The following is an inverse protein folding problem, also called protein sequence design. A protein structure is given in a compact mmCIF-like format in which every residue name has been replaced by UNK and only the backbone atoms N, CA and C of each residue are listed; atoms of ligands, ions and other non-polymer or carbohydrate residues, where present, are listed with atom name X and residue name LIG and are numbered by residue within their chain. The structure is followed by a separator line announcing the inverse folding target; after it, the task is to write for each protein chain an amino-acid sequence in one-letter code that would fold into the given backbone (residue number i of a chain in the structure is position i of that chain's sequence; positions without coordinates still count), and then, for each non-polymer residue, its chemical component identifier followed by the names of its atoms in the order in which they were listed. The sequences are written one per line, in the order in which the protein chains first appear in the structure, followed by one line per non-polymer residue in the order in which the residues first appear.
data_IF_664410269115
#
_entry.id   IF_664410269115
#
_cell.length_a   1.000
_cell.length_b   1.000
_cell.length_c   1.000
_cell.angle_alpha   90.00
_cell.angle_beta   90.00
_cell.angle_gamma   90.00
#
_symmetry.space_group_name_H-M   'P 1'
#
loop_
_entity.id
_entity.type
_entity.pdbx_description
1 polymer ?
#
# COMPACT_ATOMS: atom_id res chain seq x y z
N UNK A 1 21.31 -0.79 -10.50
CA UNK A 1 20.86 0.44 -11.30
C UNK A 1 21.40 1.38 -10.84
N UNK A 2 22.27 1.82 -11.43
CA UNK A 2 22.74 3.22 -11.62
C UNK A 2 21.85 4.40 -12.35
N UNK A 3 21.11 5.05 -11.39
CA UNK A 3 20.97 6.65 -11.75
C UNK A 3 21.62 7.61 -12.17
N UNK A 4 22.28 8.00 -13.63
CA UNK A 4 23.27 9.09 -13.90
C UNK A 4 22.33 10.25 -14.00
N UNK A 5 23.36 11.35 -14.13
CA UNK A 5 23.43 12.64 -14.35
C UNK A 5 24.41 13.15 -15.44
N UNK A 6 24.23 13.87 -16.27
CA UNK A 6 25.03 14.53 -17.37
C UNK A 6 25.85 15.45 -15.98
N UNK A 7 26.92 15.87 -16.22
CA UNK A 7 27.67 16.93 -14.76
C UNK A 7 28.21 18.03 -16.14
N UNK A 8 28.06 18.83 -15.71
CA UNK A 8 28.71 20.32 -16.66
C UNK A 8 30.32 20.25 -16.06
N UNK A 9 30.77 21.43 -16.98
CA UNK A 9 32.29 21.68 -17.00
C UNK A 9 32.72 22.02 -15.73
N UNK A 10 31.84 22.14 -14.85
CA UNK A 10 31.95 22.81 -13.10
C UNK A 10 31.79 21.99 -12.08
N UNK A 11 31.57 20.26 -12.81
CA UNK A 11 30.95 19.62 -11.52
C UNK A 11 29.65 19.27 -11.73
N UNK A 12 29.19 19.69 -11.89
CA UNK A 12 27.39 20.32 -11.07
C UNK A 12 26.54 19.78 -12.24
N UNK A 13 25.77 18.84 -11.50
CA UNK A 13 25.07 17.98 -12.24
C UNK A 13 23.96 18.47 -13.06
N UNK A 14 23.87 18.57 -14.21
CA UNK A 14 22.98 19.29 -15.64
C UNK A 14 21.56 17.86 -15.99
N UNK A 15 20.68 18.89 -16.48
CA UNK A 15 19.84 17.45 -17.54
C UNK A 15 19.14 16.67 -16.27
N UNK A 16 18.30 15.81 -17.54
CA UNK A 16 17.03 14.88 -16.26
C UNK A 16 18.08 13.85 -16.11
N UNK A 17 17.55 12.96 -14.45
CA UNK A 17 18.43 11.63 -14.38
C UNK A 17 17.83 10.66 -15.75
N UNK A 18 18.69 10.03 -15.96
CA UNK A 18 19.12 8.47 -17.04
C UNK A 18 19.72 7.34 -16.13
N UNK A 19 18.29 5.97 -16.48
CA UNK A 19 19.25 5.18 -16.40
C UNK A 19 19.21 4.48 -17.15
N UNK A 20 19.90 3.59 -17.34
CA UNK A 20 20.51 2.52 -18.59
C UNK A 20 19.08 1.18 -18.47
N UNK A 21 18.66 1.45 -19.82
CA UNK A 21 17.26 0.46 -20.05
C UNK A 21 17.73 -0.81 -19.92
N UNK A 22 18.80 -1.18 -19.83
CA UNK A 22 18.95 -2.90 -19.81
C UNK A 22 19.58 -2.94 -18.40
N UNK A 23 20.09 -2.16 -17.90
CA UNK A 23 20.04 -2.76 -16.06
C UNK A 23 18.84 -2.64 -15.59
N UNK A 24 17.86 -1.68 -16.09
CA UNK A 24 16.43 -2.12 -15.32
C UNK A 24 15.65 -3.17 -16.21
N UNK A 25 16.14 -3.60 -17.51
CA UNK A 25 15.11 -4.75 -18.03
C UNK A 25 15.95 -6.09 -17.39
N UNK A 26 17.32 -6.12 -16.92
CA UNK A 26 17.78 -7.06 -15.92
C UNK A 26 17.39 -7.20 -14.85
N UNK A 27 17.42 -6.16 -14.13
CA UNK A 27 16.85 -6.29 -12.67
C UNK A 27 15.37 -6.48 -12.88
N UNK A 28 14.71 -6.49 -14.04
CA UNK A 28 13.41 -6.88 -13.90
C UNK A 28 13.10 -8.33 -13.88
N UNK A 29 14.05 -8.88 -15.20
CA UNK A 29 14.15 -10.56 -15.33
C UNK A 29 14.25 -10.73 -14.56
N UNK A 30 15.44 -10.34 -13.85
CA UNK A 30 15.45 -11.21 -12.59
C UNK A 30 14.84 -11.38 -11.18
N UNK A 31 13.68 -10.25 -11.16
CA UNK A 31 12.80 -10.72 -10.21
C UNK A 31 12.06 -11.23 -10.48
N UNK A 32 11.32 -11.23 -12.09
CA UNK A 32 10.49 -11.78 -12.38
C UNK A 32 11.12 -13.43 -12.25
N UNK A 33 12.09 -14.02 -12.57
CA UNK A 33 13.04 -15.03 -12.14
C UNK A 33 12.67 -15.36 -11.03
N UNK A 34 13.32 -14.75 -9.57
CA UNK A 34 12.58 -15.11 -8.67
C UNK A 34 11.35 -15.42 -8.07
N UNK A 35 10.73 -15.09 -9.30
CA UNK A 35 9.18 -15.58 -8.21
C UNK A 35 8.76 -16.73 -8.23
N UNK A 36 8.64 -17.40 -6.84
CA UNK A 36 8.14 -18.62 -7.30
C UNK A 36 6.80 -18.75 -7.60
N UNK A 37 7.06 -19.44 -8.74
CA UNK A 37 5.72 -20.57 -9.49
C UNK A 37 5.03 -21.13 -8.67
N UNK A 38 4.13 -21.21 -8.55
CA UNK A 38 3.14 -22.30 -8.01
C UNK A 38 3.38 -23.59 -8.13
N UNK A 39 4.32 -24.28 -7.70
CA UNK A 39 4.62 -25.83 -7.67
C UNK A 39 3.35 -26.74 -7.81
N UNK A 40 3.42 -27.32 -9.32
CA UNK A 40 2.90 -28.41 -9.97
C UNK A 40 2.81 -29.65 -8.74
N UNK A 41 2.05 -29.54 -7.32
CA UNK A 41 2.24 -30.55 -6.95
C UNK A 41 1.63 -31.63 -7.73
N UNK A 42 2.34 -32.70 -8.03
CA UNK A 42 2.18 -34.14 -8.35
C UNK A 42 1.80 -33.80 -10.29
N UNK A 43 2.73 -34.82 -10.84
CA UNK A 43 3.29 -35.53 -12.09
C UNK A 43 1.76 -36.18 -12.56
N UNK A 44 0.91 -35.86 -12.35
CA UNK A 44 -0.76 -36.59 -13.09
C UNK A 44 -1.08 -35.42 -13.90
N UNK A 45 -0.85 -35.84 -15.77
CA UNK A 45 -1.39 -35.65 -16.59
C UNK A 45 -2.59 -34.90 -16.67
N UNK A 46 -3.33 -34.25 -15.84
CA UNK A 46 -4.95 -33.84 -15.89
C UNK A 46 -4.81 -32.62 -16.87
N UNK A 47 -5.10 -32.67 -18.25
CA UNK A 47 -5.12 -31.78 -19.01
C UNK A 47 -6.45 -30.80 -19.23
N UNK A 48 -7.21 -31.16 -18.11
CA UNK A 48 -8.15 -30.19 -18.11
C UNK A 48 -8.11 -29.25 -16.60
N UNK A 49 -6.63 -29.24 -16.12
CA UNK A 49 -6.59 -28.49 -14.54
C UNK A 49 -6.31 -26.57 -15.59
N UNK A 50 -6.98 -25.85 -15.81
CA UNK A 50 -6.65 -24.43 -16.50
C UNK A 50 -6.37 -23.78 -15.12
N UNK A 51 -4.43 -24.17 -15.37
CA UNK A 51 -3.78 -23.51 -14.15
C UNK A 51 -4.76 -21.82 -14.43
N UNK A 52 -5.38 -20.95 -13.05
CA UNK A 52 -6.18 -20.13 -12.82
C UNK A 52 -4.45 -19.13 -12.50
N UNK A 53 -4.18 -18.38 -13.23
CA UNK A 53 -3.76 -17.18 -13.07
C UNK A 53 -3.54 -16.15 -11.48
N UNK A 54 -3.03 -16.42 -10.53
CA UNK A 54 -3.27 -15.41 -9.62
C UNK A 54 -3.55 -14.41 -9.42
N UNK A 55 -4.60 -14.20 -8.75
CA UNK A 55 -5.07 -12.73 -9.25
C UNK A 55 -3.80 -11.47 -8.25
N UNK A 56 -3.84 -10.38 -8.27
CA UNK A 56 -2.78 -9.76 -8.00
C UNK A 56 -3.53 -8.70 -7.49
N UNK A 57 -3.03 -8.21 -5.83
CA UNK A 57 -3.68 -7.54 -4.82
C UNK A 57 -2.38 -6.25 -4.33
N UNK A 58 -2.60 -5.22 -4.11
CA UNK A 58 -1.61 -4.18 -3.41
C UNK A 58 -2.11 -4.32 -2.13
N UNK A 59 -0.69 -4.26 -1.41
CA UNK A 59 -0.96 -3.88 0.34
C UNK A 59 -0.81 -2.32 0.21
N UNK A 60 -1.92 -1.36 0.89
CA UNK A 60 -1.90 0.03 1.24
C UNK A 60 -1.42 0.09 2.60
N UNK A 61 -1.75 -1.47 3.57
CA UNK A 61 -1.51 -0.71 5.17
C UNK A 61 -1.60 -2.01 5.81
N UNK A 62 -1.18 -1.76 7.21
CA UNK A 62 -1.06 -2.67 7.63
C UNK A 62 -1.38 -2.62 9.09
N UNK A 63 -2.50 -3.38 9.69
CA UNK A 63 -2.84 -3.44 10.93
C UNK A 63 -3.02 -5.16 11.78
N UNK A 64 -2.08 -4.51 13.37
CA UNK A 64 -2.36 -5.87 14.26
C UNK A 64 -3.12 -6.35 14.47
N UNK A 65 -3.40 -7.69 14.08
CA UNK A 65 -4.89 -8.40 14.63
C UNK A 65 -4.15 -8.59 16.09
N UNK A 66 -4.33 -7.34 17.36
CA UNK A 66 -4.89 -7.72 18.62
C UNK A 66 -6.15 -8.33 19.06
N UNK A 67 -6.34 -9.42 18.49
CA UNK A 67 -7.25 -10.09 19.03
C UNK A 67 -6.75 -10.45 20.52
N UNK A 68 -5.48 -10.62 21.15
CA UNK A 68 -5.06 -10.78 22.72
C UNK A 68 -4.80 -9.89 23.44
N UNK A 69 -4.65 -9.01 22.73
CA UNK A 69 -3.58 -7.52 23.45
C UNK A 69 -5.00 -6.50 23.78
N UNK A 70 -4.40 -5.51 24.86
CA UNK A 70 -5.70 -4.67 25.68
C UNK A 70 -6.15 -3.75 24.45
N UNK A 71 -7.83 -3.75 25.19
CA UNK A 71 -8.51 -2.87 24.38
C UNK A 71 -7.58 -0.98 23.68
N UNK A 72 -6.78 -0.57 23.97
CA UNK A 72 -6.39 0.12 23.28
C UNK A 72 -5.71 0.03 21.82
N UNK A 73 -5.23 -1.59 21.28
CA UNK A 73 -5.07 -1.89 20.12
C UNK A 73 -5.61 -2.14 19.10
N UNK A 74 -6.98 -2.70 19.31
CA UNK A 74 -8.24 -2.78 18.54
C UNK A 74 -8.59 -1.11 17.94
N UNK A 75 -8.53 0.06 18.63
CA UNK A 75 -8.42 1.43 18.47
C UNK A 75 -7.74 1.37 17.06
N UNK A 76 -6.60 1.24 17.04
CA UNK A 76 -5.24 1.51 16.24
C UNK A 76 -5.46 0.83 14.32
N UNK A 77 -6.18 -0.40 14.51
CA UNK A 77 -6.74 -0.93 13.42
C UNK A 77 -8.02 -0.16 12.82
N UNK A 78 -8.70 0.46 12.89
CA UNK A 78 -9.81 1.51 12.07
C UNK A 78 -9.17 2.31 12.05
N UNK A 79 -7.83 2.78 12.70
CA UNK A 79 -7.50 4.56 12.24
C UNK A 79 -6.68 4.71 11.19
N UNK A 80 -6.16 3.40 10.73
CA UNK A 80 -5.13 2.97 9.66
C UNK A 80 -6.00 3.29 8.28
N UNK A 81 -6.69 2.70 8.09
CA UNK A 81 -7.75 2.76 7.44
C UNK A 81 -9.09 4.15 6.90
N UNK A 82 -9.26 4.56 8.32
CA UNK A 82 -9.86 6.21 8.24
C UNK A 82 -8.66 7.19 7.90
N UNK A 83 -7.72 6.82 7.70
CA UNK A 83 -6.35 7.87 7.12
C UNK A 83 -5.99 7.31 6.24
N UNK A 84 -6.34 6.12 5.60
CA UNK A 84 -5.83 6.26 4.20
C UNK A 84 -6.84 6.74 3.06
N UNK A 85 -8.13 6.49 3.26
CA UNK A 85 -9.12 7.38 3.19
C UNK A 85 -9.56 8.49 3.31
N UNK A 86 -8.77 9.44 3.94
CA UNK A 86 -8.51 10.97 3.84
C UNK A 86 -7.56 10.89 2.41
N UNK A 87 -6.48 10.32 2.27
CA UNK A 87 -5.76 10.73 0.74
C UNK A 87 -6.63 10.03 -0.59
N UNK A 88 -7.49 9.24 -0.31
CA UNK A 88 -8.16 8.88 -1.24
C UNK A 88 -9.08 9.44 -2.21
N UNK A 89 -8.81 10.30 -3.07
CA UNK A 89 -10.12 10.96 -3.92
C UNK A 89 -11.39 10.34 -4.29
N UNK A 90 -11.34 9.10 -4.29
CA UNK A 90 -12.55 8.14 -4.50
C UNK A 90 -13.59 7.53 -3.25
N UNK A 91 -14.39 7.53 -3.32
CA UNK A 91 -15.36 6.89 -2.37
C UNK A 91 -14.46 5.27 -2.28
N UNK A 92 -14.78 4.47 -0.98
CA UNK A 92 -14.28 3.46 -0.79
C UNK A 92 -14.63 1.97 -1.14
N UNK A 93 -14.64 2.04 -2.57
CA UNK A 93 -15.53 0.96 -3.20
C UNK A 93 -14.57 -0.37 -3.78
N UNK A 94 -13.40 -0.31 -3.46
CA UNK A 94 -12.13 -1.42 -4.10
C UNK A 94 -11.27 -1.59 -2.64
N UNK A 95 -11.20 -1.10 -1.37
CA UNK A 95 -10.84 -1.29 -0.48
C UNK A 95 -11.26 -2.65 0.72
N UNK A 96 -10.58 -3.46 0.26
CA UNK A 96 -10.58 -4.64 1.10
C UNK A 96 -9.85 -5.40 2.33
N UNK A 97 -10.47 -5.35 3.99
CA UNK A 97 -9.33 -5.95 4.70
C UNK A 97 -9.60 -7.53 4.60
N UNK A 98 -8.16 -7.80 4.78
CA UNK A 98 -7.81 -9.62 4.53
C UNK A 98 -6.77 -9.55 5.98
N UNK A 99 -6.94 -10.85 6.09
CA UNK A 99 -5.90 -11.61 7.33
C UNK A 99 -4.87 -12.07 6.65
N UNK A 100 -3.64 -12.27 6.70
CA UNK A 100 -2.48 -12.95 5.80
C UNK A 100 -1.86 -13.90 7.25
N UNK A 101 -1.22 -14.96 6.81
CA UNK A 101 -0.57 -15.66 7.94
C UNK A 101 0.47 -16.13 6.52
N UNK A 102 1.39 -16.15 7.66
CA UNK A 102 2.49 -17.35 7.46
C UNK A 102 3.12 -18.10 8.32
N UNK A 103 3.14 -19.57 7.62
CA UNK A 103 3.51 -20.42 8.59
C UNK A 103 4.77 -20.75 8.64
N UNK A 104 5.79 -20.40 7.78
CA UNK A 104 7.28 -20.27 8.27
C UNK A 104 7.93 -18.88 8.22
N UNK A 105 7.63 -18.21 9.50
CA UNK A 105 8.07 -16.97 10.38
C UNK A 105 9.24 -16.78 10.38
N UNK A 106 10.45 -17.60 9.52
CA UNK A 106 11.52 -17.17 10.26
C UNK A 106 12.30 -16.07 8.38
N UNK A 107 11.44 -16.46 7.16
CA UNK A 107 11.69 -16.22 6.43
C UNK A 107 10.83 -14.96 5.74
N UNK A 108 10.32 -14.16 5.90
CA UNK A 108 8.93 -13.36 5.17
C UNK A 108 9.55 -12.72 3.84
N UNK A 109 10.98 -12.51 4.23
CA UNK A 109 11.31 -11.46 2.40
C UNK A 109 11.44 -12.58 1.29
N UNK A 110 10.99 -14.39 2.11
CA UNK A 110 10.95 -15.24 0.38
C UNK A 110 9.46 -15.25 0.32
N UNK A 111 9.13 -15.10 0.69
CA UNK A 111 7.14 -15.15 0.83
C UNK A 111 6.54 -13.76 -0.02
N UNK A 112 7.48 -12.42 -0.11
CA UNK A 112 7.11 -11.39 -0.94
C UNK A 112 6.92 -11.44 -2.44
N UNK A 113 7.44 -12.69 -2.83
CA UNK A 113 7.18 -13.29 -4.23
C UNK A 113 6.38 -14.86 -3.94
N UNK A 114 5.48 -14.88 -3.08
CA UNK A 114 4.99 -16.71 -2.95
C UNK A 114 3.81 -16.30 -3.49
N UNK A 115 2.91 -17.15 -4.17
CA UNK A 115 1.58 -17.22 -4.41
C UNK A 115 0.63 -17.43 -2.71
N UNK A 116 -0.05 -16.84 -2.80
CA UNK A 116 -0.87 -16.77 -1.56
C UNK A 116 -2.35 -17.30 -1.56
N UNK A 117 -2.87 -18.17 -0.81
CA UNK A 117 -3.73 -19.05 -1.24
C UNK A 117 -5.07 -18.32 0.09
N UNK A 118 -6.54 -18.78 -0.46
CA UNK A 118 -7.24 -18.84 1.27
C UNK A 118 -7.63 -19.66 2.04
N UNK A 119 -7.46 -20.05 2.68
CA UNK A 119 -7.58 -21.00 4.07
C UNK A 119 -9.00 -20.19 4.91
N UNK A 120 -10.12 -20.38 4.98
CA UNK A 120 -10.90 -20.13 5.51
C UNK A 120 -10.65 -18.04 5.86
N UNK A 121 -10.94 -17.63 6.05
CA UNK A 121 -11.08 -15.98 6.56
C UNK A 121 -9.58 -15.37 6.48
N UNK A 122 -8.41 -16.35 6.04
CA UNK A 122 -7.42 -15.70 6.00
C UNK A 122 -6.46 -16.10 4.32
N UNK A 123 -5.45 -15.61 4.10
CA UNK A 123 -4.55 -15.90 3.47
C UNK A 123 -3.65 -16.71 3.90
N UNK A 124 -3.41 -17.60 3.26
CA UNK A 124 -2.05 -18.25 3.88
C UNK A 124 -0.86 -18.25 2.66
N UNK A 125 0.46 -18.79 3.18
CA UNK A 125 1.51 -19.13 2.06
C UNK A 125 2.37 -20.42 2.76
N UNK A 126 3.24 -21.22 2.10
CA UNK A 126 4.37 -21.86 2.62
C UNK A 126 5.04 -22.90 1.88
N UNK A 127 6.32 -22.86 1.83
CA UNK A 127 7.26 -23.45 0.91
C UNK A 127 6.52 -24.47 0.06
N UNK A 128 5.58 -25.13 0.14
CA UNK A 128 5.22 -25.92 -0.39
C UNK A 128 3.76 -25.42 -1.69
N UNK A 129 4.05 -24.16 -1.51
CA UNK A 129 2.82 -23.61 -2.55
C UNK A 129 1.43 -24.06 -2.25
N UNK A 130 0.12 -23.71 -3.26
CA UNK A 130 -0.94 -23.52 -2.90
C UNK A 130 -1.50 -25.20 -2.67
N UNK A 131 -2.51 -25.56 -2.36
CA UNK A 131 -3.06 -26.87 -2.74
C UNK A 131 -3.95 -26.99 -4.02
N UNK A 132 -3.98 -28.23 -4.76
CA UNK A 132 -4.41 -28.04 -5.98
C UNK A 132 -5.74 -27.75 -5.96
N UNK A 133 -6.63 -28.00 -5.09
CA UNK A 133 -8.10 -27.67 -4.72
C UNK A 133 -8.09 -26.10 -4.46
N UNK A 134 -7.30 -25.05 -4.02
CA UNK A 134 -7.47 -23.39 -3.63
C UNK A 134 -7.57 -23.14 -5.31
N UNK A 135 -8.84 -22.62 -5.24
CA UNK A 135 -9.34 -21.62 -6.54
C UNK A 135 -9.05 -20.68 -6.34
N UNK A 136 -8.97 -19.52 -5.38
CA UNK A 136 -8.73 -18.28 -4.38
C UNK A 136 -7.46 -18.32 -4.63
N UNK A 137 -6.46 -17.96 -5.47
CA UNK A 137 -5.01 -17.50 -5.18
C UNK A 137 -4.88 -16.29 -5.78
N UNK A 138 -3.91 -15.70 -4.64
CA UNK A 138 -3.22 -13.77 -5.08
C UNK A 138 -2.25 -13.92 -5.27
N UNK A 139 -1.42 -13.20 -5.48
CA UNK A 139 0.31 -12.37 -5.10
C UNK A 139 -0.22 -11.31 -4.29
N UNK A 140 0.47 -10.73 -3.43
CA UNK A 140 0.93 -9.56 -2.80
C UNK A 140 1.72 -8.68 -3.45
N UNK A 141 1.65 -7.38 -3.31
CA UNK A 141 2.69 -6.34 -3.77
C UNK A 141 2.46 -5.11 -2.80
N UNK A 142 3.29 -4.42 -2.51
CA UNK A 142 3.37 -3.17 -1.62
C UNK A 142 3.87 -3.93 -0.49
N UNK A 143 4.90 -4.48 -0.24
CA UNK A 143 5.73 -5.10 0.96
C UNK A 143 6.59 -3.98 1.70
N UNK A 144 7.36 -3.15 0.67
CA UNK A 144 7.61 -2.10 1.15
C UNK A 144 6.39 -0.99 2.25
N UNK A 145 5.15 -1.38 2.13
CA UNK A 145 4.78 -0.24 3.39
C UNK A 145 4.52 -1.12 4.73
N UNK A 146 5.11 -2.35 4.81
CA UNK A 146 5.11 -2.77 6.27
C UNK A 146 5.99 -2.68 7.08
N UNK A 147 6.04 -2.35 8.37
CA UNK A 147 6.53 -2.30 9.30
C UNK A 147 7.37 -3.13 9.76
N UNK A 148 8.68 -3.26 9.61
CA UNK A 148 9.16 -3.92 10.42
C UNK A 148 9.25 -5.29 11.34
N UNK A 149 8.32 -4.27 12.66
CA UNK A 149 8.57 -4.97 14.02
C UNK A 149 7.21 -6.45 13.97
N UNK A 150 6.24 -5.56 12.93
CA UNK A 150 4.93 -6.76 13.41
C UNK A 150 4.81 -8.25 13.22
N UNK A 151 5.68 -8.59 12.39
CA UNK A 151 5.40 -9.39 12.07
C UNK A 151 6.25 -11.28 12.77
N UNK A 152 6.08 -11.24 14.25
CA UNK A 152 6.38 -12.34 14.59
C UNK A 152 4.77 -12.57 15.05
N UNK A 153 4.50 -13.79 14.52
CA UNK A 153 3.30 -14.98 15.05
C UNK A 153 2.12 -14.64 14.47
N UNK A 154 2.00 -13.31 13.91
CA UNK A 154 0.66 -12.62 13.74
C UNK A 154 -0.32 -12.36 12.94
N UNK A 155 -1.15 -13.33 12.28
CA UNK A 155 -2.26 -12.76 11.33
C UNK A 155 -2.25 -11.13 11.10
N UNK A 156 -2.24 -10.67 10.32
CA UNK A 156 -2.45 -9.10 10.44
C UNK A 156 -3.33 -9.25 9.27
N UNK A 157 -4.36 -7.33 9.75
CA UNK A 157 -5.06 -6.84 8.53
C UNK A 157 -4.47 -5.90 7.74
N UNK A 158 -4.94 -6.75 6.60
CA UNK A 158 -4.54 -5.65 5.11
C UNK A 158 -5.45 -4.66 4.96
N UNK A 159 -5.68 -3.22 4.28
CA UNK A 159 -5.99 -2.89 3.93
C UNK A 159 -5.64 -2.88 2.04
N UNK A 160 -6.24 -4.14 1.10
CA UNK A 160 -5.73 -3.99 -0.04
C UNK A 160 -6.82 -3.52 -0.96
N UNK A 161 -6.19 -3.64 -2.63
CA UNK A 161 -6.50 -2.92 -3.81
C UNK A 161 -6.24 -4.30 -4.69
N UNK A 162 -7.28 -4.48 -5.69
CA UNK A 162 -7.19 -5.39 -6.50
C UNK A 162 -6.07 -4.36 -7.77
N UNK A 163 -5.37 -5.21 -8.58
CA UNK A 163 -4.61 -4.95 -9.93
C UNK A 163 -4.88 -5.31 -10.47
N UNK A 164 -5.11 -4.31 -12.00
CA UNK A 164 -5.74 -5.37 -13.47
C UNK A 164 -4.39 -5.12 -14.03
N UNK A 165 -3.39 -4.49 -13.49
CA UNK A 165 -2.26 -4.32 -14.49
C UNK A 165 -1.42 -5.77 -14.29
N UNK A 166 -0.91 -6.20 -15.72
CA UNK A 166 0.16 -7.12 -15.80
C UNK A 166 1.23 -7.64 -14.84
N UNK A 167 1.38 -9.20 -14.20
CA UNK A 167 2.11 -9.36 -13.14
C UNK A 167 3.73 -8.20 -13.59
N UNK A 168 4.69 -8.02 -14.42
CA UNK A 168 5.39 -7.27 -15.07
C UNK A 168 5.48 -5.73 -14.21
N UNK A 169 4.37 -5.33 -14.96
CA UNK A 169 3.93 -4.15 -14.29
C UNK A 169 3.56 -3.69 -12.86
N UNK A 170 3.01 -4.42 -12.12
CA UNK A 170 3.25 -4.72 -10.69
C UNK A 170 4.28 -4.60 -10.26
N UNK A 171 5.50 -5.11 -10.91
CA UNK A 171 6.65 -5.37 -10.74
C UNK A 171 7.29 -3.88 -10.32
N UNK A 172 7.06 -3.35 -11.72
CA UNK A 172 8.03 -2.05 -12.08
C UNK A 172 7.19 -1.10 -11.11
N UNK A 173 5.97 -1.36 -10.73
CA UNK A 173 5.61 -0.26 -9.61
C UNK A 173 6.23 -0.53 -8.00
N UNK A 174 6.51 -2.00 -7.80
CA UNK A 174 6.81 -2.62 -6.29
C UNK A 174 8.60 -2.20 -6.62
N UNK A 175 9.23 -2.15 -7.97
CA UNK A 175 10.81 -1.16 -7.51
C UNK A 175 10.52 0.62 -7.99
N UNK A 176 9.69 1.27 -8.22
CA UNK A 176 8.99 2.50 -8.08
C UNK A 176 9.01 2.43 -6.55
N UNK A 177 7.66 2.10 -5.76
CA UNK A 177 7.60 2.01 -4.85
C UNK A 177 9.20 2.28 -3.74
N UNK A 178 9.65 1.54 -3.74
CA UNK A 178 11.30 1.08 -3.20
C UNK A 178 12.08 1.84 -3.66
N UNK A 179 12.57 2.41 -4.94
CA UNK A 179 12.84 3.56 -5.14
C UNK A 179 12.73 5.07 -4.25
N UNK A 180 11.27 5.25 -4.29
CA UNK A 180 10.49 6.16 -3.92
C UNK A 180 10.61 6.13 -2.59
N UNK A 181 10.62 5.01 -1.39
CA UNK A 181 10.91 5.05 -0.42
C UNK A 181 12.08 5.76 -0.43
N UNK A 182 14.04 5.05 -0.88
CA UNK A 182 14.66 5.40 -0.50
C UNK A 182 14.90 6.83 -0.52
N UNK A 183 14.31 7.53 -1.67
CA UNK A 183 14.64 8.63 -2.02
C UNK A 183 14.20 9.56 -1.08
N UNK A 184 12.94 9.76 -0.76
CA UNK A 184 12.10 10.12 0.87
C UNK A 184 12.79 10.13 1.96
N UNK A 185 13.63 8.96 1.95
CA UNK A 185 14.39 8.65 3.64
C UNK A 185 15.29 10.01 3.54
N UNK A 186 15.89 10.74 2.32
CA UNK A 186 16.72 12.41 2.98
C UNK A 186 15.83 13.26 3.01
N UNK A 187 14.61 13.19 2.76
CA UNK A 187 13.58 14.60 2.25
C UNK A 187 12.57 14.33 3.65
N UNK A 188 12.81 15.98 4.68
CA UNK A 188 11.89 16.00 5.73
C UNK A 188 10.91 16.68 5.51
N UNK A 189 10.97 17.21 4.14
CA UNK A 189 9.40 18.05 3.81
C UNK A 189 8.92 17.15 2.81
N UNK A 190 8.09 16.79 1.99
CA UNK A 190 7.58 17.02 0.38
C UNK A 190 7.39 17.84 0.15
N UNK A 191 7.28 19.33 0.51
CA UNK A 191 6.43 20.37 0.18
C UNK A 191 5.56 20.84 -0.60
N UNK A 192 5.27 21.25 -1.36
CA UNK A 192 3.45 21.52 -2.22
C UNK A 192 2.54 21.93 -1.28
N UNK A 193 1.56 22.72 -1.56
CA UNK A 193 0.34 22.87 -0.78
C UNK A 193 -0.33 21.61 -0.22
N UNK A 194 -0.38 21.42 0.55
CA UNK A 194 -1.50 20.65 1.19
C UNK A 194 -3.00 21.13 1.36
N UNK A 195 -3.95 21.01 0.97
CA UNK A 195 -5.45 20.96 0.82
C UNK A 195 -6.51 19.83 1.13
N UNK A 196 -7.22 20.24 2.27
CA UNK A 196 -8.76 19.20 2.10
C UNK A 196 -9.78 20.08 1.78
N UNK A 197 -10.58 19.37 1.02
CA UNK A 197 -11.86 19.46 0.28
C UNK A 197 -12.56 18.52 1.25
N UNK A 198 -13.94 18.96 1.11
CA UNK A 198 -15.57 18.16 1.65
C UNK A 198 -16.31 17.98 0.53
N UNK A 199 -16.76 16.60 0.89
CA UNK A 199 -17.39 16.22 -0.32
C UNK A 199 -18.52 15.49 0.64
N UNK A 200 -19.78 16.48 0.59
CA UNK A 200 -20.63 16.25 1.74
C UNK A 200 -20.51 15.38 3.05
N UNK A 201 -20.61 14.33 3.53
CA UNK A 201 -19.99 13.87 5.10
C UNK A 201 -18.81 13.10 4.76
N UNK A 202 -17.93 13.08 3.50
CA UNK A 202 -16.64 12.70 3.22
C UNK A 202 -15.85 14.12 3.44
N UNK A 203 -14.66 13.78 4.30
CA UNK A 203 -13.16 14.81 3.72
C UNK A 203 -12.23 13.96 3.34
N UNK A 204 -11.37 14.83 2.10
CA UNK A 204 -10.34 14.34 1.35
C UNK A 204 -9.24 15.23 1.61
N UNK A 205 -7.96 15.01 1.32
CA UNK A 205 -6.89 15.79 1.16
C UNK A 205 -5.73 15.42 0.32
N UNK A 206 -5.48 16.40 -0.43
CA UNK A 206 -4.25 16.70 -1.66
C UNK A 206 -3.00 17.20 -1.23
N UNK A 207 -2.06 16.57 -1.82
CA UNK A 207 -0.86 17.42 -1.85
C UNK A 207 -0.32 17.95 -3.21
N UNK A 208 0.06 19.07 -3.65
CA UNK A 208 0.06 19.44 -4.94
C UNK A 208 1.64 18.41 -5.62
N UNK A 209 2.62 18.35 -4.41
CA UNK A 209 3.97 17.76 -4.74
C UNK A 209 3.39 16.05 -5.26
N UNK A 210 2.67 15.24 -4.79
CA UNK A 210 2.45 14.08 -4.86
C UNK A 210 1.07 14.09 -5.73
N UNK A 211 0.37 15.06 -6.12
CA UNK A 211 -0.43 14.89 -6.97
C UNK A 211 0.52 14.87 -8.68
N UNK A 212 1.55 15.90 -8.62
CA UNK A 212 2.04 15.98 -9.29
C UNK A 212 3.22 14.26 -9.89
N UNK A 213 3.73 13.72 -8.81
CA UNK A 213 4.05 12.45 -8.82
C UNK A 213 2.94 11.44 -9.65
N UNK A 214 2.22 11.46 -8.59
CA UNK A 214 0.95 10.65 -9.41
C UNK A 214 0.48 10.53 -11.19
N UNK A 215 0.33 11.89 -11.06
CA UNK A 215 -0.08 12.10 -12.57
C UNK A 215 1.17 12.00 -13.31
N UNK A 216 2.81 11.82 -12.89
CA UNK A 216 3.79 11.78 -13.86
C UNK A 216 3.68 10.28 -13.91
N UNK A 217 3.24 9.36 -13.09
CA UNK A 217 3.12 8.23 -13.11
C UNK A 217 1.92 7.55 -14.22
N UNK A 218 0.38 8.06 -14.60
CA UNK A 218 -0.16 8.09 -15.26
C UNK A 218 0.20 8.28 -16.67
N UNK A 219 0.91 9.47 -16.68
CA UNK A 219 1.03 10.41 -18.06
C UNK A 219 1.83 9.01 -18.83
N UNK A 220 3.06 8.85 -17.98
CA UNK A 220 3.93 7.96 -18.19
C UNK A 220 3.60 6.58 -18.46
N UNK A 221 2.62 5.90 -18.26
CA UNK A 221 1.94 4.81 -18.59
C UNK A 221 2.38 3.93 -17.26
N UNK A 222 3.06 4.24 -16.65
CA UNK A 222 3.65 3.29 -15.50
C UNK A 222 2.07 2.63 -15.04
N UNK A 223 1.31 3.11 -14.73
CA UNK A 223 0.04 3.16 -13.26
C UNK A 223 -1.61 3.45 -14.22
N UNK A 224 -2.68 3.04 -13.75
CA UNK A 224 -3.54 4.02 -13.53
C UNK A 224 -4.04 5.19 -12.42
N UNK A 225 -5.25 5.40 -12.37
CA UNK A 225 -4.84 6.61 -10.95
C UNK A 225 -4.77 5.78 -10.14
N UNK A 226 -5.84 4.82 -9.37
CA UNK A 226 -5.90 3.93 -8.57
C UNK A 226 -4.23 3.06 -8.20
N UNK A 227 -3.48 2.93 -9.41
CA UNK A 227 -2.34 2.07 -8.92
C UNK A 227 -1.44 3.23 -8.16
N UNK A 228 -1.50 4.45 -9.00
CA UNK A 228 -0.86 5.85 -8.43
C UNK A 228 -0.66 6.26 -7.25
N UNK A 229 -2.81 6.06 -6.83
CA UNK A 229 -2.90 6.14 -5.31
C UNK A 229 -1.90 5.16 -4.38
N UNK A 230 -1.67 3.69 -5.14
CA UNK A 230 -1.76 2.82 -4.41
C UNK A 230 0.31 2.53 -4.06
N UNK A 231 1.24 2.92 -5.18
CA UNK A 231 2.90 3.01 -5.05
C UNK A 231 2.68 4.53 -4.22
N UNK A 232 2.35 5.54 -3.93
CA UNK A 232 2.82 6.44 -3.63
C UNK A 232 1.97 7.23 -2.13
N UNK A 233 0.84 7.17 -1.78
CA UNK A 233 0.82 7.45 -0.96
C UNK A 233 0.44 6.52 0.41
N UNK A 234 0.38 5.32 0.37
CA UNK A 234 1.32 4.13 1.68
C UNK A 234 2.48 4.26 1.90
N UNK A 235 3.60 4.45 0.87
CA UNK A 235 5.31 5.15 0.72
C UNK A 235 4.94 6.24 1.53
N UNK A 236 5.02 7.53 0.90
CA UNK A 236 4.75 8.42 1.52
C UNK A 236 4.48 9.00 2.69
N UNK A 237 2.82 8.12 2.99
CA UNK A 237 2.54 7.82 4.74
C UNK A 237 3.59 7.10 5.35
N UNK A 238 4.44 6.11 4.99
CA UNK A 238 4.70 5.09 6.04
C UNK A 238 6.21 5.83 6.35
N UNK A 239 6.50 6.73 5.38
CA UNK A 239 7.51 7.73 5.78
C UNK A 239 7.41 9.19 6.80
N UNK A 240 5.92 9.21 7.02
CA UNK A 240 5.43 10.31 7.88
C UNK A 240 5.80 11.59 6.83
N UNK A 241 5.88 11.53 5.84
CA UNK A 241 5.72 13.29 4.58
C UNK A 241 4.35 12.93 4.64
N UNK A 242 3.27 12.76 4.89
CA UNK A 242 1.68 12.89 4.64
C UNK A 242 1.12 13.14 5.71
N UNK A 243 1.05 14.65 6.38
CA UNK A 243 0.78 14.99 7.62
C UNK A 243 -0.57 15.20 7.32
N UNK A 244 -1.79 15.34 8.04
CA UNK A 244 -3.24 15.67 7.53
C UNK A 244 -3.25 17.12 7.32
N UNK A 245 -3.51 17.80 6.76
CA UNK A 245 -4.05 19.05 6.50
C UNK A 245 -4.75 19.94 8.00
N UNK A 246 -4.22 20.96 8.43
CA UNK A 246 -5.13 21.33 9.71
C UNK A 246 -6.74 21.90 9.00
N UNK A 247 -6.50 22.09 8.00
CA UNK A 247 -8.21 22.07 7.50
C UNK A 247 -9.07 20.85 7.60
N UNK A 248 -8.21 20.00 7.37
CA UNK A 248 -9.07 18.48 7.41
C UNK A 248 -9.51 18.39 8.99
N UNK A 249 -8.39 18.68 9.84
CA UNK A 249 -8.76 18.69 11.18
C UNK A 249 -10.06 19.15 11.59
N UNK A 250 -10.01 20.70 11.19
CA UNK A 250 -11.04 21.53 11.32
C UNK A 250 -12.55 20.89 10.63
N UNK A 251 -12.56 20.38 9.41
CA UNK A 251 -13.41 20.46 9.09
C UNK A 251 -14.18 18.97 9.91
N UNK A 252 -13.49 17.57 10.24
CA UNK A 252 -14.08 16.66 10.72
C UNK A 252 -14.65 17.07 11.99
N UNK A 253 -13.93 18.55 12.70
CA UNK A 253 -14.53 18.61 14.05
C UNK A 253 -15.69 19.17 13.44
N UNK A 254 -16.20 20.25 12.60
CA UNK A 254 -17.63 20.83 12.32
C UNK A 254 -18.32 20.03 11.79
N UNK A 255 -18.01 18.23 11.21
CA UNK A 255 -18.80 17.32 10.67
C UNK A 255 -19.09 16.74 11.80
N UNK A 256 -18.25 16.53 13.13
CA UNK A 256 -18.67 15.64 14.43
C UNK A 256 -19.62 16.49 15.20
N UNK A 257 -19.77 17.90 15.16
CA UNK A 257 -20.35 18.80 16.02
C UNK A 257 -22.05 18.93 15.53
N UNK A 258 -22.11 18.63 14.37
CA UNK A 258 -23.10 18.48 13.24
C UNK A 258 -23.98 17.14 13.83
N UNK A 259 -23.13 16.40 13.83
CA UNK A 259 -23.90 14.70 14.73
C UNK A 259 -24.15 14.79 15.67
N UNK A 260 -23.83 15.95 16.65
CA UNK A 260 -24.12 15.95 18.13
C UNK A 260 -25.11 16.66 18.02
N UNK A 261 -25.56 17.69 17.43
CA UNK A 261 -26.45 18.45 17.40
C UNK A 261 -27.50 17.91 17.11
N UNK A 262 -27.40 17.17 16.03
CA UNK A 262 -28.36 16.34 15.56
C UNK A 262 -28.79 14.94 16.20
N UNK A 263 -28.13 14.52 17.54
CA UNK A 263 -28.33 13.12 18.23
C UNK A 263 -27.84 12.24 17.92
N UNK A 264 -27.17 12.27 17.05
CA UNK A 264 -26.43 11.29 15.95
C UNK A 264 -25.15 10.64 16.91
N UNK A 265 -25.18 9.68 17.74
CA UNK A 265 -24.05 10.02 18.94
C UNK A 265 -23.16 9.19 18.54
N UNK A 266 -23.48 7.96 18.05
CA UNK A 266 -22.83 6.93 16.90
C UNK A 266 -21.63 7.52 15.58
N UNK A 267 -22.07 8.50 15.19
CA UNK A 267 -21.43 9.18 14.06
C UNK A 267 -20.92 10.21 14.51
N UNK A 268 -21.44 11.06 15.86
CA UNK A 268 -20.24 11.84 16.21
C UNK A 268 -19.25 11.09 16.90
N UNK A 269 -19.11 9.87 17.51
CA UNK A 269 -18.29 9.48 18.41
C UNK A 269 -17.10 9.01 17.44
N UNK A 270 -17.23 7.98 16.03
CA UNK A 270 -16.52 7.85 15.01
C UNK A 270 -16.08 8.93 14.46
N UNK A 271 -16.65 10.06 13.78
CA UNK A 271 -15.76 11.20 13.74
C UNK A 271 -14.95 12.61 14.81
N UNK A 272 -15.27 12.46 16.30
CA UNK A 272 -14.72 13.03 17.70
C UNK A 272 -13.64 12.07 17.59
N UNK A 273 -13.54 10.60 17.70
CA UNK A 273 -12.30 9.61 17.59
C UNK A 273 -11.34 10.04 16.85
N UNK A 274 -12.09 9.88 15.13
CA UNK A 274 -10.90 10.24 13.83
C UNK A 274 -10.28 11.27 14.09
N UNK A 275 -11.02 12.67 14.13
CA UNK A 275 -10.06 14.04 14.82
C UNK A 275 -9.28 13.73 15.89
N UNK A 276 -9.03 13.45 16.87
CA UNK A 276 -8.41 12.97 18.37
C UNK A 276 -6.86 12.53 17.62
N UNK A 277 -7.12 11.32 16.55
CA UNK A 277 -6.06 10.96 15.94
C UNK A 277 -5.48 11.60 15.02
N UNK A 278 -6.02 12.00 14.20
CA UNK A 278 -5.56 13.25 13.09
C UNK A 278 -4.37 14.25 13.73
N UNK A 279 -4.90 14.02 15.11
CA UNK A 279 -3.98 15.35 15.97
C UNK A 279 -2.68 14.96 16.64
N UNK A 280 -3.25 13.96 16.47
CA UNK A 280 -1.70 13.21 17.55
C UNK A 280 -0.77 12.72 16.08
N UNK A 281 -0.97 12.72 14.96
CA UNK A 281 -0.19 12.73 14.18
C UNK A 281 0.55 13.68 13.73
N UNK A 282 0.44 15.14 13.78
CA UNK A 282 0.46 16.65 13.42
C UNK A 282 1.70 16.83 14.49
N UNK A 283 1.74 16.18 15.62
CA UNK A 283 2.66 16.14 16.74
C UNK A 283 4.07 15.45 17.03
N UNK A 284 3.89 14.58 15.97
CA UNK A 284 4.68 14.03 15.75
C UNK A 284 6.08 14.21 14.59
#
# INVERSE_FOLDING_TARGET
MSLRRSVDSHGIPDGPWKADTSDIEAVLSLWLWSMEEPTKAYDEEDPDIKTVEPRINRILSVHSDTAHTDAADRDDDIHEAMQLSLWHKRVNNGLQAYKLRNYHLAELAKSQHAVWWREGDEFVTNSNGPPVVSNDRQRFFGWSNMKKALMKGLSVFHEMMPSNSPLLLNYAQELYSTFLTAITQAVEDLGGNSQATRYGEFIGASNETVDEIQAALVTRGLCDADEAFACTIPTSRTQGLLQPPEEAIAMVGKLADNHLKQKRWNKYAGLANWRIRLLRDNVS
#
